data_IF_599119927232
#
_entry.id   IF_599119927232
#
_cell.length_a   1.000
_cell.length_b   1.000
_cell.length_c   1.000
_cell.angle_alpha   90.00
_cell.angle_beta   90.00
_cell.angle_gamma   90.00
#
_symmetry.space_group_name_H-M   'P 1'
#
loop_
_entity.id
_entity.type
_entity.pdbx_description
1 polymer ?
#
# COMPACT_ATOMS: atom_id res chain seq x y z
N UNK A 1 -8.90 8.42 -10.09
CA UNK A 1 -8.59 8.16 -11.43
C UNK A 1 -8.08 6.55 -11.33
N UNK A 2 -9.15 5.69 -11.58
CA UNK A 2 -8.74 4.29 -12.22
C UNK A 2 -7.73 4.29 -12.74
N UNK A 3 -6.04 3.49 -12.80
CA UNK A 3 -5.23 3.67 -13.77
C UNK A 3 -5.88 2.58 -14.53
N UNK A 4 -5.88 2.72 -15.68
CA UNK A 4 -6.14 2.13 -16.71
C UNK A 4 -5.18 0.93 -16.82
N UNK A 5 -5.60 -0.27 -16.88
CA UNK A 5 -4.47 -1.25 -17.40
C UNK A 5 -3.64 -1.24 -18.56
N UNK A 6 -4.32 -0.52 -19.53
CA UNK A 6 -4.25 -0.44 -20.93
C UNK A 6 -2.90 0.56 -20.52
N UNK A 7 -2.60 1.62 -20.32
CA UNK A 7 -1.94 3.10 -20.06
C UNK A 7 -0.49 2.64 -19.57
N UNK A 8 -0.07 1.47 -18.70
CA UNK A 8 1.17 1.37 -17.99
C UNK A 8 2.13 0.45 -18.54
N UNK A 9 3.16 0.86 -19.79
CA UNK A 9 3.74 0.22 -20.07
C UNK A 9 5.55 -0.06 -19.15
N UNK A 10 5.79 -1.48 -19.20
CA UNK A 10 6.63 -2.34 -17.82
C UNK A 10 6.04 -2.16 -16.38
N UNK A 11 5.24 -2.75 -16.49
CA UNK A 11 4.63 -3.10 -15.23
C UNK A 11 4.80 -4.65 -15.44
N UNK A 12 5.27 -5.02 -14.11
CA UNK A 12 5.29 -6.97 -14.38
C UNK A 12 4.08 -7.39 -13.65
N UNK A 13 3.42 -6.76 -13.04
CA UNK A 13 1.66 -7.43 -12.51
C UNK A 13 1.35 -6.48 -11.90
N UNK A 14 0.21 -6.65 -11.53
CA UNK A 14 -0.80 -6.08 -10.99
C UNK A 14 -0.79 -6.99 -9.40
N UNK A 15 -0.50 -6.09 -8.05
CA UNK A 15 -0.78 -6.32 -6.77
C UNK A 15 -2.72 -6.60 -6.78
N UNK A 16 -2.50 -7.97 -5.92
CA UNK A 16 -4.22 -7.87 -5.53
C UNK A 16 -3.84 -7.08 -3.38
N UNK A 17 -4.81 -6.55 -3.83
CA UNK A 17 -5.39 -5.94 -2.12
C UNK A 17 -6.15 -7.00 -1.28
N UNK A 18 -6.47 -8.59 -1.63
CA UNK A 18 -7.06 -9.42 -1.34
C UNK A 18 -6.72 -10.51 -1.98
N UNK A 19 -6.65 -11.55 -1.13
CA UNK A 19 -6.33 -13.10 -1.05
C UNK A 19 -7.58 -13.39 -2.03
N UNK A 20 -7.11 -13.41 -3.75
CA UNK A 20 -7.88 -13.94 -4.46
C UNK A 20 -7.78 -14.38 -6.00
N UNK A 21 -7.31 -13.19 -6.48
CA UNK A 21 -6.73 -13.22 -7.99
C UNK A 21 -6.00 -12.64 -8.38
N UNK A 22 -4.64 -13.09 -8.32
CA UNK A 22 -3.60 -12.64 -8.57
C UNK A 22 -1.92 -13.05 -7.97
N UNK A 23 -1.30 -13.03 -8.27
CA UNK A 23 0.54 -13.03 -8.29
C UNK A 23 0.76 -12.86 -7.58
N UNK A 24 0.94 -11.80 -6.91
CA UNK A 24 1.15 -10.92 -5.72
C UNK A 24 0.02 -10.52 -5.05
N UNK A 25 0.51 -10.89 -3.80
CA UNK A 25 -0.18 -10.09 -2.23
C UNK A 25 0.16 -8.87 -1.72
N UNK A 26 -0.89 -7.79 -1.41
CA UNK A 26 -0.69 -7.07 -0.91
C UNK A 26 -1.46 -6.82 0.06
N UNK A 27 -1.07 -5.42 1.20
CA UNK A 27 -2.07 -5.45 2.14
C UNK A 27 -2.39 -6.76 3.11
N UNK A 28 -1.36 -7.72 3.46
CA UNK A 28 -1.06 -8.45 4.45
C UNK A 28 0.10 -8.26 5.41
N UNK A 29 -0.10 -8.42 6.54
CA UNK A 29 1.06 -7.62 7.57
C UNK A 29 2.11 -8.75 7.47
N UNK A 30 2.96 -8.78 6.43
CA UNK A 30 4.20 -9.35 6.46
C UNK A 30 5.37 -8.59 6.87
N UNK A 31 5.18 -9.01 8.24
CA UNK A 31 6.26 -8.76 8.77
C UNK A 31 7.50 -9.39 8.91
N UNK A 32 7.80 -10.66 8.96
CA UNK A 32 8.75 -12.24 9.16
C UNK A 32 8.77 -13.19 8.10
N UNK A 33 9.99 -13.75 7.97
CA UNK A 33 10.21 -14.90 7.01
C UNK A 33 8.91 -15.93 7.00
N UNK A 34 8.77 -16.17 8.32
CA UNK A 34 7.37 -17.03 8.13
C UNK A 34 5.90 -16.99 7.57
N UNK A 35 5.88 -15.50 7.48
CA UNK A 35 4.69 -15.20 6.54
C UNK A 35 5.12 -15.25 5.61
N UNK A 36 6.09 -14.62 4.62
CA UNK A 36 6.67 -14.77 3.38
C UNK A 36 6.23 -16.66 2.82
N UNK A 37 7.01 -17.18 3.75
CA UNK A 37 6.53 -18.72 2.78
C UNK A 37 5.03 -19.31 3.17
N UNK A 38 4.51 -19.03 4.17
CA UNK A 38 2.80 -19.24 4.36
C UNK A 38 2.57 -18.74 3.00
N UNK A 39 2.88 -17.52 2.51
CA UNK A 39 1.92 -16.95 0.94
C UNK A 39 2.42 -17.89 0.13
N UNK A 40 3.41 -18.26 0.23
CA UNK A 40 4.03 -18.90 -1.21
C UNK A 40 3.33 -20.04 -1.15
N UNK A 41 3.45 -21.02 0.12
CA UNK A 41 2.88 -21.87 -0.28
C UNK A 41 0.72 -21.83 -0.27
N UNK A 42 0.99 -21.15 0.11
CA UNK A 42 -1.02 -20.52 -0.29
C UNK A 42 -0.44 -20.62 -2.62
N UNK A 43 0.32 -20.64 -2.92
CA UNK A 43 0.70 -20.88 -4.51
C UNK A 43 0.83 -19.34 -4.63
N UNK A 44 0.77 -18.17 -4.49
CA UNK A 44 1.31 -16.76 -4.71
C UNK A 44 3.15 -16.72 -4.99
N UNK A 45 2.89 -16.01 -6.13
CA UNK A 45 4.45 -15.86 -6.70
C UNK A 45 5.13 -14.82 -5.53
N UNK A 46 4.48 -14.02 -5.41
CA UNK A 46 5.14 -13.29 -4.15
C UNK A 46 4.41 -12.41 -3.37
N UNK A 47 4.78 -11.51 -2.41
CA UNK A 47 4.48 -10.30 -1.71
C UNK A 47 5.16 -9.08 -1.33
N UNK A 48 4.11 -8.19 -0.60
CA UNK A 48 4.96 -6.69 -0.19
C UNK A 48 5.56 -6.90 0.93
N UNK A 49 5.99 -6.66 1.43
CA UNK A 49 6.69 -6.49 3.06
C UNK A 49 5.88 -5.58 3.41
N UNK A 50 5.85 -5.71 4.80
CA UNK A 50 4.63 -4.30 5.27
C UNK A 50 5.14 -3.15 5.33
N UNK A 51 4.64 -2.23 5.26
CA UNK A 51 5.00 -1.00 5.28
C UNK A 51 5.88 -0.06 6.69
N UNK A 52 5.01 -0.87 7.66
CA UNK A 52 5.42 -1.28 9.40
C UNK A 52 6.84 -1.48 9.94
N UNK A 53 7.65 -2.04 8.75
CA UNK A 53 9.00 -2.96 8.75
C UNK A 53 10.12 -1.89 8.65
N UNK A 54 10.82 -1.80 9.58
CA UNK A 54 11.88 -0.53 9.02
C UNK A 54 13.34 -1.33 8.17
N UNK A 55 13.92 -0.97 7.98
CA UNK A 55 15.17 -1.57 6.77
C UNK A 55 15.77 -2.67 7.80
N UNK A 56 16.39 -2.37 9.10
CA UNK A 56 16.77 -3.25 9.72
C UNK A 56 16.23 -4.75 9.72
N UNK A 57 14.94 -4.63 9.95
CA UNK A 57 13.48 -5.62 10.11
C UNK A 57 13.41 -6.13 8.47
N UNK A 58 13.33 -5.37 7.55
CA UNK A 58 13.50 -6.03 5.92
C UNK A 58 14.77 -6.63 5.51
N UNK A 59 15.86 -6.43 6.32
CA UNK A 59 17.17 -7.14 6.23
C UNK A 59 17.00 -8.65 7.05
N UNK A 60 16.36 -8.20 8.13
CA UNK A 60 16.55 -9.82 9.02
C UNK A 60 15.53 -10.39 8.36
N UNK A 61 14.24 -10.03 7.93
CA UNK A 61 13.93 -11.37 7.13
C UNK A 61 13.73 -11.41 6.24
N UNK A 62 15.05 -11.11 4.94
CA UNK A 62 15.16 -12.01 4.15
C UNK A 62 16.45 -12.12 4.55
N UNK A 63 17.43 -12.40 5.20
CA UNK A 63 18.31 -13.01 5.59
C UNK A 63 17.73 -14.19 6.35
N UNK A 64 16.67 -14.15 7.27
CA UNK A 64 15.78 -15.76 8.20
C UNK A 64 15.45 -16.18 6.94
N UNK A 65 15.00 -15.28 5.95
CA UNK A 65 14.44 -16.80 4.59
C UNK A 65 15.59 -17.20 3.93
N UNK A 66 16.64 -16.57 3.29
CA UNK A 66 17.45 -16.80 3.02
C UNK A 66 17.91 -18.35 3.57
N UNK A 67 18.35 -18.04 4.64
CA UNK A 67 18.98 -19.04 5.51
C UNK A 67 18.33 -20.43 5.77
N UNK A 68 17.18 -20.14 5.64
CA UNK A 68 15.62 -21.05 5.73
C UNK A 68 15.83 -22.21 4.62
N UNK A 69 15.46 -21.50 3.38
CA UNK A 69 14.81 -21.89 2.40
C UNK A 69 15.88 -22.02 1.57
N UNK A 70 16.93 -21.36 1.37
CA UNK A 70 18.20 -21.36 0.66
C UNK A 70 18.18 -20.78 -1.21
N UNK A 71 16.73 -19.82 -0.79
CA UNK A 71 16.61 -19.12 -2.37
C UNK A 71 16.52 -17.39 -1.68
N UNK A 72 16.73 -16.51 -2.42
CA UNK A 72 15.96 -14.93 -2.04
C UNK A 72 14.65 -15.12 -2.10
N UNK A 73 13.78 -14.55 -1.18
CA UNK A 73 12.44 -14.26 -1.33
C UNK A 73 11.68 -13.31 -1.70
N UNK A 74 10.80 -13.93 -2.64
CA UNK A 74 10.72 -13.00 -3.66
C UNK A 74 9.34 -12.07 -3.23
N UNK A 75 9.96 -11.25 -2.64
CA UNK A 75 9.05 -9.80 -2.24
C UNK A 75 9.18 -8.42 -2.89
N UNK A 76 8.54 -7.39 -2.92
CA UNK A 76 8.37 -6.39 -2.85
C UNK A 76 8.28 -5.89 -1.40
N UNK A 77 9.17 -4.46 -1.79
CA UNK A 77 9.55 -3.55 -0.88
C UNK A 77 9.14 -1.92 -1.52
N UNK A 78 7.68 -1.23 -0.35
CA UNK A 78 7.55 -0.36 -1.25
C UNK A 78 8.40 1.16 -0.94
N UNK A 79 9.15 1.65 -1.90
CA UNK A 79 9.96 2.65 -1.72
C UNK A 79 9.58 4.32 -1.98
N UNK A 80 8.03 4.16 -2.14
CA UNK A 80 7.18 5.42 -2.66
C UNK A 80 5.90 5.27 -2.34
N UNK A 81 5.16 6.65 -1.14
CA UNK A 81 3.84 6.32 -1.12
C UNK A 81 3.29 7.03 -0.39
N UNK A 82 1.90 7.42 -0.19
CA UNK A 82 1.76 7.97 0.86
C UNK A 82 1.05 7.12 1.85
N UNK A 83 1.22 7.36 2.95
CA UNK A 83 0.92 5.95 3.72
C UNK A 83 -0.53 5.78 4.20
N UNK A 84 -1.10 5.02 3.72
CA UNK A 84 -2.60 4.39 4.31
C UNK A 84 -2.67 4.11 5.75
N UNK A 85 -3.12 5.10 6.17
CA UNK A 85 -3.17 4.74 7.84
C UNK A 85 -4.27 3.70 8.46
N UNK A 86 -5.89 4.08 7.77
CA UNK A 86 -7.25 3.55 7.79
C UNK A 86 -8.06 3.72 6.86
N UNK A 87 -8.86 2.28 6.93
CA UNK A 87 -10.09 2.07 6.33
C UNK A 87 -10.84 2.38 6.81
N UNK A 88 -12.04 2.82 6.55
CA UNK A 88 -13.57 2.58 7.44
C UNK A 88 -14.43 2.67 6.70
N UNK A 89 -15.61 1.93 6.56
CA UNK A 89 -16.93 2.44 6.44
C UNK A 89 -17.95 2.97 6.51
N UNK A 90 -17.60 4.05 7.47
CA UNK A 90 -18.25 5.53 7.73
C UNK A 90 -17.60 6.51 7.01
N UNK A 91 -17.79 7.39 6.61
CA UNK A 91 -18.13 8.45 6.01
C UNK A 91 -17.97 9.72 6.94
N UNK A 92 -16.81 10.48 7.29
CA UNK A 92 -16.83 11.54 7.89
C UNK A 92 -17.51 12.98 6.80
N UNK A 93 -17.12 13.20 5.90
CA UNK A 93 -17.46 14.10 4.84
C UNK A 93 -18.81 13.96 4.95
N UNK A 94 -19.37 12.63 4.64
CA UNK A 94 -20.92 12.87 4.20
C UNK A 94 -21.89 12.79 6.06
N UNK A 95 -20.89 12.81 7.25
CA UNK A 95 -21.62 13.25 8.69
C UNK A 95 -21.59 14.97 8.59
N UNK A 96 -20.50 15.12 8.58
CA UNK A 96 -20.22 16.70 8.84
C UNK A 96 -20.53 17.46 7.65
N UNK A 97 -21.02 16.80 6.27
CA UNK A 97 -21.72 17.91 5.43
C UNK A 97 -23.41 17.45 4.78
N UNK A 98 -23.66 16.32 5.13
CA UNK A 98 -25.31 15.82 5.28
C UNK A 98 -26.15 15.28 6.16
N UNK A 99 -25.57 15.19 7.37
CA UNK A 99 -25.93 14.72 8.36
C UNK A 99 -26.36 12.97 8.12
N UNK A 100 -25.32 12.22 7.67
CA UNK A 100 -25.05 10.93 7.03
C UNK A 100 -25.81 10.76 6.11
N UNK A 101 -26.75 11.48 5.40
CA UNK A 101 -27.66 11.10 4.46
C UNK A 101 -26.85 10.64 3.35
N UNK A 102 -26.68 9.50 2.94
CA UNK A 102 -25.82 9.25 1.72
C UNK A 102 -26.60 9.18 0.19
N UNK A 103 -27.49 9.17 -0.16
CA UNK A 103 -28.51 8.69 -1.12
C UNK A 103 -28.29 9.86 -2.11
N UNK A 104 -27.21 10.31 -2.73
CA UNK A 104 -27.27 10.63 -4.33
C UNK A 104 -25.62 11.90 -3.69
N UNK A 105 -25.22 11.07 -2.65
CA UNK A 105 -23.97 12.20 -2.18
C UNK A 105 -22.97 12.74 -2.97
N UNK A 106 -22.11 12.28 -3.76
CA UNK A 106 -20.82 12.14 -4.85
C UNK A 106 -19.95 13.17 -4.19
N UNK A 107 -19.67 13.70 -2.66
CA UNK A 107 -18.99 14.59 -2.38
C UNK A 107 -17.36 14.02 -2.54
N UNK A 108 -17.33 13.26 -2.71
CA UNK A 108 -16.04 12.66 -2.72
C UNK A 108 -15.13 12.38 -3.70
N UNK A 109 -16.41 12.59 -4.86
CA UNK A 109 -15.86 12.22 -6.44
C UNK A 109 -15.45 13.83 -6.92
N UNK A 110 -15.40 14.67 -6.28
CA UNK A 110 -15.22 15.93 -7.19
C UNK A 110 -14.24 16.89 -6.32
N UNK A 111 -14.39 16.39 -5.11
CA UNK A 111 -13.39 17.45 -3.91
C UNK A 111 -12.24 16.40 -3.44
N UNK A 112 -11.16 16.94 -3.21
CA UNK A 112 -10.50 16.39 -2.18
C UNK A 112 -10.98 17.08 -0.59
N UNK A 113 -10.78 16.23 0.37
CA UNK A 113 -11.08 16.38 1.75
C UNK A 113 -9.78 16.35 2.75
N UNK A 114 -9.54 17.16 3.72
CA UNK A 114 -8.71 16.71 4.23
C UNK A 114 -8.99 17.09 5.94
N UNK A 115 -8.92 16.52 6.70
CA UNK A 115 -9.04 15.93 8.15
C UNK A 115 -7.82 16.49 8.96
N UNK A 116 -7.88 17.85 9.75
CA UNK A 116 -6.96 18.40 10.52
C UNK A 116 -7.08 17.87 12.03
N UNK A 117 -5.89 17.40 13.09
CA UNK A 117 -6.04 17.20 14.15
C UNK A 117 -5.63 17.90 15.24
N UNK A 118 -6.17 18.03 16.71
CA UNK A 118 -5.76 19.29 17.53
C UNK A 118 -4.34 19.00 17.45
N UNK A 119 -3.43 18.28 16.64
CA UNK A 119 -1.61 18.21 17.24
C UNK A 119 -1.78 19.27 15.45
N UNK A 120 -1.90 19.43 14.71
CA UNK A 120 -2.10 19.60 13.45
C UNK A 120 -1.66 18.77 12.53
N UNK A 121 -1.65 17.68 12.85
CA UNK A 121 -1.65 16.68 11.72
C UNK A 121 -2.94 16.49 10.76
N UNK A 122 -2.42 16.50 9.46
CA UNK A 122 -3.38 16.47 8.67
C UNK A 122 -3.16 14.95 7.96
N UNK A 123 -4.29 14.95 7.68
CA UNK A 123 -4.67 13.43 6.83
C UNK A 123 -5.53 13.57 5.62
N UNK A 124 -5.23 13.22 4.22
CA UNK A 124 -6.41 13.30 3.65
C UNK A 124 -7.33 12.20 3.31
N UNK A 125 -8.55 12.50 2.45
CA UNK A 125 -9.57 10.99 2.98
C UNK A 125 -9.78 10.80 1.31
N UNK A 126 -9.95 9.43 1.19
CA UNK A 126 -10.37 9.17 -0.87
C UNK A 126 -11.33 7.84 -0.64
N UNK A 127 -12.56 8.38 -1.13
CA UNK A 127 -13.53 7.24 -0.72
C UNK A 127 -13.62 6.31 -2.66
N UNK A 128 -13.75 5.07 -2.01
CA UNK A 128 -14.09 4.52 -3.26
C UNK A 128 -15.95 4.61 -3.62
N UNK A 129 -16.20 3.86 -4.98
CA UNK A 129 -17.63 3.35 -5.37
C UNK A 129 -18.69 3.08 -4.19
N UNK A 130 -17.94 2.03 -3.50
CA UNK A 130 -19.12 1.04 -2.17
C UNK A 130 -18.64 2.58 -0.59
N UNK A 131 -18.22 3.68 -1.03
CA UNK A 131 -18.20 4.45 0.62
C UNK A 131 -17.18 4.06 1.23
N UNK A 132 -16.51 2.97 0.86
CA UNK A 132 -15.36 2.98 1.85
C UNK A 132 -14.34 4.27 1.70
N UNK A 133 -14.02 4.72 3.32
CA UNK A 133 -12.97 5.65 3.38
C UNK A 133 -11.69 4.98 3.31
N UNK A 134 -10.80 6.05 2.42
CA UNK A 134 -9.36 5.63 3.26
C UNK A 134 -8.86 6.79 3.39
N UNK A 135 -8.24 7.02 4.83
CA UNK A 135 -6.96 7.62 5.33
C UNK A 135 -5.66 7.97 4.97
N UNK A 136 -5.11 8.82 4.37
CA UNK A 136 -3.81 8.93 3.79
C UNK A 136 -3.02 9.99 4.75
N UNK A 137 -2.01 9.68 5.21
CA UNK A 137 -0.73 10.74 5.21
C UNK A 137 -0.63 11.92 4.03
N UNK A 138 -0.47 12.98 4.34
CA UNK A 138 -0.17 14.50 3.48
C UNK A 138 1.16 14.09 3.14
N UNK A 139 1.99 13.46 3.69
CA UNK A 139 3.18 13.40 3.43
C UNK A 139 3.54 12.60 3.06
N UNK A 140 4.74 12.27 1.85
CA UNK A 140 5.09 10.81 1.19
C UNK A 140 5.96 9.88 2.30
N UNK A 141 6.19 9.29 2.07
CA UNK A 141 7.06 7.85 2.60
C UNK A 141 7.66 8.04 1.31
N UNK A 142 9.24 8.80 1.42
CA UNK A 142 10.01 8.23 0.40
C UNK A 142 11.87 7.79 0.76
N UNK A 143 11.63 6.39 -0.10
CA UNK A 143 13.11 5.69 0.45
C UNK A 143 13.37 5.20 -0.58
N UNK A 144 13.45 5.76 -1.85
CA UNK A 144 14.07 6.14 -2.85
C UNK A 144 15.78 5.31 -2.70
N UNK A 145 16.33 6.11 -1.75
CA UNK A 145 17.60 6.62 -1.83
C UNK A 145 18.42 4.96 -0.93
N UNK A 146 17.48 4.64 0.00
CA UNK A 146 17.24 3.16 0.32
C UNK A 146 17.77 2.27 -0.37
N UNK A 147 17.00 2.39 -1.54
CA UNK A 147 16.73 1.10 -2.79
C UNK A 147 18.56 0.68 -2.85
N UNK A 148 19.35 0.55 -2.88
CA UNK A 148 20.72 0.10 -2.84
C UNK A 148 21.27 -1.00 -2.04
N UNK A 149 20.78 -0.09 -0.32
CA UNK A 149 20.61 -1.28 0.55
C UNK A 149 19.80 -2.63 0.39
N UNK A 150 18.30 -2.05 0.01
CA UNK A 150 17.36 -3.24 -0.52
C UNK A 150 17.69 -4.16 -1.26
N UNK A 151 18.13 -3.83 -2.15
CA UNK A 151 19.06 -4.42 -3.65
C UNK A 151 20.16 -5.20 -2.52
N UNK A 152 20.76 -5.25 -1.74
CA UNK A 152 21.91 -5.61 -1.54
C UNK A 152 21.54 -6.88 -0.08
N UNK A 153 20.31 -6.38 0.29
CA UNK A 153 19.23 -7.59 1.10
C UNK A 153 19.05 -8.79 0.08
N UNK A 154 18.98 -8.72 -0.91
CA UNK A 154 18.11 -9.43 -2.00
C UNK A 154 16.82 -9.32 -2.32
N UNK A 155 16.47 -7.76 -2.25
CA UNK A 155 14.99 -7.32 -2.68
C UNK A 155 15.44 -6.93 -4.32
N UNK A 156 14.66 -7.18 -4.97
CA UNK A 156 14.72 -7.54 -6.99
C UNK A 156 13.56 -6.40 -7.17
N UNK A 157 12.56 -6.52 -6.57
CA UNK A 157 11.32 -5.93 -7.08
C UNK A 157 10.74 -4.46 -6.12
N UNK A 158 11.01 -3.58 -6.70
CA UNK A 158 10.22 -2.76 -5.73
C UNK A 158 8.69 -1.59 -6.34
N UNK A 159 7.82 -1.15 -5.50
CA UNK A 159 6.80 -0.93 -5.60
C UNK A 159 6.76 0.88 -5.43
N UNK A 160 6.15 1.67 -6.43
CA UNK A 160 5.42 3.04 -5.95
C UNK A 160 4.02 2.81 -6.43
N UNK A 161 3.70 3.49 -5.31
CA UNK A 161 2.05 3.62 -5.18
C UNK A 161 1.87 5.68 -5.17
N UNK A 162 1.28 5.90 -6.54
CA UNK A 162 0.69 6.77 -6.69
C UNK A 162 -0.82 6.75 -6.54
N UNK A 163 -1.30 8.08 -5.09
CA UNK A 163 -2.53 8.22 -4.99
C UNK A 163 -3.46 9.39 -5.13
N UNK A 164 -2.20 10.55 -5.29
CA UNK A 164 -3.41 11.71 -5.40
C UNK A 164 -2.63 12.79 -5.76
N UNK A 165 -1.01 12.23 -6.72
CA UNK A 165 -0.22 13.01 -7.44
C UNK A 165 -0.92 13.30 -8.86
N UNK A 166 -0.82 14.89 -9.58
CA UNK A 166 -0.81 15.09 -10.72
C UNK A 166 0.30 14.05 -11.57
N UNK A 167 -0.45 14.09 -12.66
CA UNK A 167 0.56 13.76 -13.51
C UNK A 167 1.15 15.27 -14.14
N UNK A 168 2.27 15.38 -14.00
CA UNK A 168 2.50 17.05 -14.90
C UNK A 168 3.45 16.28 -15.74
#
# INVERSE_FOLDING_TARGET
NVINKSNITGVDGFVNVHLGKGKIVDSLNVSNSYSVAAILEMGYESCVISDECDKYQVEEIMKAFSSRYHFDAPVYKTLYQKQRLMTMKHCPVNTALKDGKRVGCGLCHNHRYELEGLDGKRVFLLGDKDCHMRLYDVNVTDEIENRKDYESYGIKHFRFVFTDESQE
#
